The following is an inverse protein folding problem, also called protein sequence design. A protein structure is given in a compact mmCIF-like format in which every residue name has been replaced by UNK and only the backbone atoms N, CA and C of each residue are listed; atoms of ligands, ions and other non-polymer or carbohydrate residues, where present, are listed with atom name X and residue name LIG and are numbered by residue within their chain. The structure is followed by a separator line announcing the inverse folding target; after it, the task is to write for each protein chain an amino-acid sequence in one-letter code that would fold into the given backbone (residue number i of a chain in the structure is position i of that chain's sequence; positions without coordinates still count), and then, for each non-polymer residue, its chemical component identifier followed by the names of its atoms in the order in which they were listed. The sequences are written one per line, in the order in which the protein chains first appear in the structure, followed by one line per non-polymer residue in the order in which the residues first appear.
data_IF_689900381499
#
_entry.id   IF_689900381499
#
_cell.length_a   1.000
_cell.length_b   1.000
_cell.length_c   1.000
_cell.angle_alpha   90.00
_cell.angle_beta   90.00
_cell.angle_gamma   90.00
#
_symmetry.space_group_name_H-M   'P 1'
#
loop_
_entity.id
_entity.type
_entity.pdbx_description
1 polymer ?
#
# COMPACT_ATOMS: atom_id res chain seq x y z
N UNK A 1 14.83 60.66 14.80
CA UNK A 1 14.10 59.79 14.42
C UNK A 1 14.76 58.39 14.50
N UNK A 2 15.10 57.97 15.81
CA UNK A 2 15.88 56.89 16.06
C UNK A 2 15.00 55.50 16.32
N UNK A 3 15.46 54.40 15.16
CA UNK A 3 14.90 53.21 15.36
C UNK A 3 15.83 52.55 16.02
N UNK A 4 14.66 51.75 17.04
CA UNK A 4 15.62 50.55 18.01
C UNK A 4 15.36 49.68 17.48
N UNK A 5 16.42 48.39 17.35
CA UNK A 5 16.41 47.14 16.74
C UNK A 5 16.09 46.63 17.61
N UNK A 6 15.18 45.62 17.92
CA UNK A 6 14.31 44.44 18.27
C UNK A 6 15.27 43.32 17.28
N UNK A 7 16.11 42.90 18.23
CA UNK A 7 17.60 41.42 18.63
C UNK A 7 16.50 40.44 18.74
N UNK A 8 15.34 39.27 17.61
CA UNK A 8 15.18 38.52 17.79
C UNK A 8 15.84 37.33 17.91
N UNK A 9 16.17 36.71 19.83
CA UNK A 9 17.36 35.85 19.74
C UNK A 9 15.93 35.01 18.96
N UNK A 10 16.63 33.98 18.14
CA UNK A 10 15.24 32.97 17.69
C UNK A 10 15.72 31.87 19.12
N UNK A 11 14.80 31.54 20.07
CA UNK A 11 14.88 30.43 20.80
C UNK A 11 15.02 29.19 20.42
N UNK A 12 16.04 28.40 20.96
CA UNK A 12 16.28 27.14 20.32
C UNK A 12 15.25 26.29 20.89
N UNK A 13 14.24 25.94 20.21
CA UNK A 13 13.32 24.65 21.03
C UNK A 13 14.32 23.51 21.49
N UNK A 14 13.70 23.87 22.99
CA UNK A 14 14.10 22.61 23.91
C UNK A 14 13.40 21.01 23.13
N UNK A 15 14.56 20.31 22.90
CA UNK A 15 14.03 19.27 22.92
C UNK A 15 12.87 18.50 23.49
N UNK A 16 11.51 18.57 23.09
CA UNK A 16 10.59 18.18 24.05
C UNK A 16 10.88 16.80 24.46
N UNK A 17 9.95 16.51 25.32
CA UNK A 17 9.95 14.92 25.61
C UNK A 17 9.06 14.34 24.11
N UNK A 18 9.50 12.78 24.46
CA UNK A 18 8.53 11.94 22.96
C UNK A 18 7.54 12.00 23.18
N UNK A 19 6.24 12.30 22.19
CA UNK A 19 5.06 12.28 22.51
C UNK A 19 4.90 10.65 22.09
N UNK A 20 3.92 9.65 22.76
CA UNK A 20 3.00 8.67 22.71
C UNK A 20 3.94 8.09 21.20
N UNK A 21 3.41 8.51 20.67
CA UNK A 21 3.70 7.81 18.99
C UNK A 21 4.53 7.50 18.74
N UNK A 22 6.05 8.97 19.34
CA UNK A 22 7.48 8.09 19.02
C UNK A 22 7.64 7.07 19.71
N UNK A 23 7.25 6.94 21.39
CA UNK A 23 7.96 6.08 22.39
C UNK A 23 6.80 4.89 21.66
N UNK A 24 5.82 4.68 21.57
CA UNK A 24 5.09 3.46 20.56
C UNK A 24 6.29 2.71 19.45
N UNK A 25 6.64 4.14 18.52
CA UNK A 25 7.60 3.67 17.57
C UNK A 25 8.68 2.62 17.55
N UNK A 26 9.48 3.80 18.97
CA UNK A 26 11.09 2.82 19.40
C UNK A 26 10.72 1.64 20.00
N UNK A 27 9.18 1.07 21.13
CA UNK A 27 8.93 0.05 21.47
C UNK A 27 8.80 -1.48 20.26
N UNK A 28 8.17 -0.55 19.22
CA UNK A 28 7.96 -1.36 18.30
C UNK A 28 9.19 -1.83 17.31
N UNK A 29 10.04 -0.62 17.06
CA UNK A 29 11.58 -0.47 16.36
C UNK A 29 12.22 -1.90 17.42
N UNK A 30 12.35 -1.54 18.78
CA UNK A 30 13.27 -2.25 19.53
C UNK A 30 12.80 -3.73 19.70
N UNK A 31 11.51 -4.25 19.51
CA UNK A 31 11.26 -5.45 19.00
C UNK A 31 11.89 -5.94 17.77
N UNK A 32 11.47 -5.38 16.67
CA UNK A 32 11.54 -6.15 15.49
C UNK A 32 12.91 -5.70 15.08
N UNK A 33 14.05 -5.24 15.98
CA UNK A 33 15.24 -4.52 15.41
C UNK A 33 16.06 -5.74 14.81
N UNK A 34 16.66 -6.54 15.92
CA UNK A 34 17.75 -7.77 15.51
C UNK A 34 16.93 -9.12 14.57
N UNK A 35 15.59 -9.29 14.60
CA UNK A 35 15.08 -9.99 13.50
C UNK A 35 14.98 -9.49 12.33
N UNK A 36 15.37 -7.82 12.03
CA UNK A 36 15.36 -7.17 10.80
C UNK A 36 16.81 -7.07 10.97
N UNK A 37 17.98 -6.91 11.05
CA UNK A 37 19.14 -6.97 10.74
C UNK A 37 19.64 -8.56 10.58
N UNK A 38 19.31 -9.89 11.18
CA UNK A 38 19.69 -11.24 10.74
C UNK A 38 18.87 -11.58 9.78
N UNK A 39 17.86 -11.30 9.59
CA UNK A 39 17.11 -11.61 8.40
C UNK A 39 17.45 -10.55 6.78
N UNK A 40 17.90 -9.76 7.07
CA UNK A 40 18.39 -8.55 5.76
C UNK A 40 20.05 -9.64 5.86
N UNK A 41 20.48 -10.00 6.84
CA UNK A 41 21.95 -10.48 6.29
C UNK A 41 21.67 -11.56 5.72
N UNK A 42 20.66 -12.26 6.07
CA UNK A 42 21.43 -13.74 6.09
C UNK A 42 20.48 -13.68 4.20
N UNK A 43 19.72 -12.67 3.92
CA UNK A 43 19.19 -13.03 2.37
C UNK A 43 20.24 -11.55 1.57
N UNK A 44 20.90 -11.09 2.48
CA UNK A 44 22.37 -10.31 1.25
C UNK A 44 23.00 -11.32 0.89
N UNK A 45 23.96 -11.80 1.91
CA UNK A 45 24.78 -12.73 1.93
C UNK A 45 24.35 -13.75 1.10
N UNK A 46 22.79 -14.46 0.94
CA UNK A 46 22.55 -15.51 0.01
C UNK A 46 22.41 -14.65 -1.14
N UNK A 47 21.94 -13.52 -1.45
CA UNK A 47 21.78 -12.60 -2.96
C UNK A 47 23.27 -12.67 -3.43
N UNK A 48 24.07 -12.05 -2.32
CA UNK A 48 25.59 -11.90 -3.02
C UNK A 48 26.30 -13.12 -3.30
N UNK A 49 25.77 -14.43 -3.25
CA UNK A 49 26.55 -15.89 -3.30
C UNK A 49 25.82 -16.17 -4.67
N UNK A 50 24.86 -15.75 -5.19
CA UNK A 50 24.11 -15.81 -6.22
C UNK A 50 24.52 -14.04 -7.22
N UNK A 51 25.07 -14.00 -6.92
CA UNK A 51 25.88 -12.65 -7.78
C UNK A 51 24.57 -11.44 -8.43
N UNK A 52 23.38 -11.81 -7.34
CA UNK A 52 22.24 -10.64 -7.62
C UNK A 52 22.73 -9.39 -7.15
N UNK A 53 23.54 -8.94 -6.60
CA UNK A 53 23.71 -7.85 -5.86
C UNK A 53 25.61 -7.39 -6.53
N UNK A 54 25.45 -5.87 -6.95
CA UNK A 54 26.58 -5.52 -7.38
C UNK A 54 28.14 -5.40 -6.51
N UNK A 55 28.97 -4.71 -6.92
CA UNK A 55 30.15 -4.75 -5.96
C UNK A 55 29.62 -3.37 -4.85
N UNK A 56 30.45 -3.29 -4.12
CA UNK A 56 30.71 -1.87 -2.96
C UNK A 56 30.47 -1.06 -3.41
N UNK A 57 30.44 -0.32 -4.68
CA UNK A 57 30.60 1.20 -5.10
C UNK A 57 29.33 2.02 -4.84
N UNK A 58 29.78 3.30 -4.11
CA UNK A 58 28.68 4.44 -4.33
C UNK A 58 27.78 4.78 -5.95
N UNK A 59 26.17 4.53 -5.52
CA UNK A 59 25.03 4.58 -6.22
C UNK A 59 25.36 6.26 -7.08
N UNK A 60 25.80 5.34 -8.64
CA UNK A 60 26.01 7.29 -9.37
C UNK A 60 24.25 7.27 -9.88
N UNK A 61 23.89 8.59 -9.19
CA UNK A 61 22.47 9.03 -9.80
C UNK A 61 22.06 8.91 -11.12
N UNK A 62 21.14 8.07 -11.38
CA UNK A 62 20.84 7.99 -12.66
C UNK A 62 19.27 9.38 -12.88
N UNK A 63 19.23 9.64 -14.26
CA UNK A 63 17.92 10.10 -14.35
C UNK A 63 16.85 10.13 -14.09
N UNK A 64 16.24 10.62 -12.98
CA UNK A 64 14.53 9.99 -12.44
C UNK A 64 13.47 10.30 -13.98
N UNK A 65 12.89 9.06 -14.13
CA UNK A 65 11.81 9.24 -15.64
C UNK A 65 11.01 10.04 -15.09
N UNK A 66 10.63 11.40 -16.18
CA UNK A 66 9.77 12.04 -15.20
C UNK A 66 8.71 12.25 -16.05
N UNK A 67 8.14 11.27 -16.61
CA UNK A 67 6.79 10.89 -17.19
C UNK A 67 5.05 10.97 -15.68
N UNK A 68 4.94 11.85 -15.53
CA UNK A 68 3.74 11.72 -14.74
C UNK A 68 2.64 11.36 -15.53
N UNK A 69 2.15 10.06 -14.94
CA UNK A 69 1.31 9.37 -15.24
C UNK A 69 0.20 9.79 -15.02
N UNK A 70 -1.04 9.70 -16.47
CA UNK A 70 -2.46 10.20 -16.27
C UNK A 70 -3.09 9.33 -14.83
N UNK A 71 -2.74 8.52 -13.89
CA UNK A 71 -3.20 7.42 -13.66
C UNK A 71 -4.31 8.58 -11.97
N UNK A 72 -3.50 9.30 -11.71
CA UNK A 72 -3.82 10.67 -10.86
C UNK A 72 -5.48 11.47 -11.04
N UNK A 73 -5.22 11.42 -12.56
CA UNK A 73 -6.56 12.25 -13.08
C UNK A 73 -7.67 11.44 -13.63
N UNK A 74 -7.44 10.30 -13.69
CA UNK A 74 -8.47 8.97 -13.57
C UNK A 74 -9.21 8.53 -11.85
N UNK A 75 -8.32 8.59 -11.05
CA UNK A 75 -8.80 8.54 -9.63
C UNK A 75 -9.19 9.48 -9.03
N UNK A 76 -9.49 10.91 -9.36
CA UNK A 76 -10.03 11.99 -9.33
C UNK A 76 -11.25 12.04 -10.29
N UNK A 77 -11.32 11.89 -11.25
CA UNK A 77 -12.69 11.42 -12.22
C UNK A 77 -13.58 10.45 -11.92
N UNK A 78 -13.20 9.66 -11.23
CA UNK A 78 -14.05 8.20 -10.50
C UNK A 78 -14.68 8.95 -9.41
N UNK A 79 -13.95 9.81 -8.69
CA UNK A 79 -14.80 10.28 -7.18
C UNK A 79 -15.93 11.39 -7.30
N UNK A 80 -15.56 12.21 -9.22
CA UNK A 80 -17.05 13.46 -9.68
C UNK A 80 -18.07 12.53 -10.05
N UNK A 81 -17.75 11.36 -9.98
CA UNK A 81 -19.02 10.76 -10.96
C UNK A 81 -20.35 10.10 -9.96
N UNK A 82 -21.51 11.10 -11.07
CA UNK A 82 -22.70 11.09 -10.04
C UNK A 82 -23.19 9.86 -9.30
N UNK A 83 -24.12 10.05 -7.92
CA UNK A 83 -23.84 9.03 -7.06
C UNK A 83 -25.37 8.63 -8.58
N UNK A 84 -25.02 7.60 -8.86
CA UNK A 84 -26.50 6.34 -9.54
C UNK A 84 -27.29 5.46 -8.71
N UNK A 85 -28.55 6.09 -8.53
CA UNK A 85 -28.90 4.80 -7.85
C UNK A 85 -28.95 3.41 -8.04
N UNK A 86 -28.65 2.58 -7.14
CA UNK A 86 -28.08 1.24 -6.29
C UNK A 86 -28.84 0.19 -7.90
N UNK A 87 -30.13 0.29 -8.07
CA UNK A 87 -31.45 -0.19 -8.63
C UNK A 87 -31.50 -0.46 -9.56
N UNK A 88 -30.63 0.77 -10.70
CA UNK A 88 -31.02 0.76 -12.31
C UNK A 88 -30.00 0.62 -12.99
N UNK A 89 -28.98 -0.92 -12.32
CA UNK A 89 -27.42 -1.00 -13.30
C UNK A 89 -27.81 -2.68 -14.02
N UNK A 90 -28.63 -2.44 -14.93
CA UNK A 90 -28.88 -3.66 -15.69
C UNK A 90 -27.76 -4.96 -15.98
N UNK A 91 -26.01 -4.26 -16.31
CA UNK A 91 -25.06 -5.23 -16.52
C UNK A 91 -23.91 -4.32 -15.52
N UNK A 92 -23.35 -5.15 -14.35
CA UNK A 92 -22.14 -5.09 -13.67
C UNK A 92 -20.72 -5.36 -14.03
N UNK A 93 -21.36 -5.88 -15.23
CA UNK A 93 -19.83 -6.47 -16.11
C UNK A 93 -19.58 -6.31 -17.43
N UNK A 94 -18.47 -5.75 -17.87
CA UNK A 94 -18.13 -5.75 -19.67
C UNK A 94 -16.83 -6.26 -20.16
N UNK A 95 -17.26 -6.99 -20.93
CA UNK A 95 -16.23 -7.49 -21.66
C UNK A 95 -14.74 -7.27 -22.68
N UNK A 96 -13.41 -6.52 -22.78
CA UNK A 96 -12.68 -5.50 -23.14
C UNK A 96 -13.33 -6.60 -25.06
N UNK A 97 -13.56 -5.85 -25.79
CA UNK A 97 -13.97 -6.06 -27.55
C UNK A 97 -12.59 -5.53 -27.95
N UNK A 98 -11.26 -6.43 -28.44
CA UNK A 98 -10.06 -6.03 -28.86
C UNK A 98 -10.47 -4.94 -29.97
N UNK A 99 -11.54 -5.32 -31.42
CA UNK A 99 -12.07 -4.76 -32.44
C UNK A 99 -12.86 -3.27 -31.81
N UNK A 100 -13.23 -3.12 -30.42
CA UNK A 100 -14.08 -1.88 -30.34
C UNK A 100 -14.03 -1.48 -28.67
N UNK A 101 -12.60 -0.62 -28.46
CA UNK A 101 -12.45 0.03 -27.65
C UNK A 101 -13.01 1.43 -26.83
N UNK A 102 -13.93 1.83 -28.29
CA UNK A 102 -14.20 3.30 -28.03
C UNK A 102 -15.86 2.78 -27.01
N UNK A 103 -15.56 4.64 -25.89
CA UNK A 103 -16.62 4.27 -25.10
C UNK A 103 -16.96 3.23 -23.92
N UNK A 104 -15.69 2.80 -23.44
CA UNK A 104 -16.22 2.32 -22.11
C UNK A 104 -16.20 2.83 -20.76
N UNK A 105 -17.62 2.12 -20.17
CA UNK A 105 -17.61 2.81 -18.53
C UNK A 105 -16.89 1.81 -18.01
N UNK A 106 -15.27 2.66 -17.47
CA UNK A 106 -14.70 1.50 -16.62
C UNK A 106 -14.81 2.16 -15.46
N UNK A 107 -15.81 2.97 -15.01
CA UNK A 107 -16.11 3.50 -13.65
C UNK A 107 -16.51 2.34 -12.66
N UNK A 108 -18.15 2.43 -13.47
CA UNK A 108 -19.51 1.48 -12.99
C UNK A 108 -19.33 0.65 -13.08
N UNK A 109 -18.53 -0.31 -13.95
CA UNK A 109 -18.62 -1.70 -14.04
C UNK A 109 -17.40 -2.56 -14.02
N UNK A 110 -17.15 -3.71 -13.79
CA UNK A 110 -16.05 -4.51 -14.07
C UNK A 110 -15.47 -4.92 -15.38
N UNK A 111 -14.70 -4.47 -15.57
CA UNK A 111 -14.26 -4.76 -17.35
C UNK A 111 -13.38 -5.45 -16.86
N UNK A 112 -13.66 -6.84 -18.17
CA UNK A 112 -12.93 -8.14 -18.24
C UNK A 112 -11.87 -7.76 -19.58
N UNK A 113 -10.80 -8.24 -19.36
CA UNK A 113 -10.07 -8.43 -20.52
C UNK A 113 -10.26 -10.11 -20.38
N UNK A 114 -11.23 -10.91 -21.32
CA UNK A 114 -10.90 -12.31 -21.24
C UNK A 114 -9.90 -12.90 -22.09
N UNK A 115 -9.04 -12.32 -22.99
CA UNK A 115 -8.21 -12.49 -24.09
C UNK A 115 -7.39 -13.38 -23.22
N UNK A 116 -6.53 -14.21 -24.24
CA UNK A 116 -5.31 -14.74 -24.09
C UNK A 116 -3.68 -13.65 -24.13
N UNK A 117 -4.62 -12.09 -25.27
CA UNK A 117 -3.33 -11.02 -25.20
C UNK A 117 -4.03 -10.14 -24.43
N UNK A 118 -2.94 -9.28 -24.24
CA UNK A 118 -3.12 -7.80 -23.89
C UNK A 118 -3.96 -7.06 -24.86
N UNK A 119 -4.69 -5.89 -24.10
CA UNK A 119 -5.99 -5.25 -25.20
C UNK A 119 -5.07 -3.64 -24.68
N UNK A 120 -5.19 -2.76 -25.92
CA UNK A 120 -5.16 -1.65 -25.58
C UNK A 120 -6.18 -0.75 -25.48
N UNK A 121 -6.29 0.11 -24.34
CA UNK A 121 -7.64 0.30 -24.74
C UNK A 121 -7.19 2.31 -24.15
N UNK A 122 -8.08 3.32 -25.06
CA UNK A 122 -7.49 4.49 -24.94
C UNK A 122 -8.53 5.24 -24.29
N UNK A 123 -7.92 6.12 -22.68
CA UNK A 123 -8.70 6.62 -22.18
C UNK A 123 -8.59 7.60 -21.60
N UNK A 124 -8.79 9.07 -21.72
CA UNK A 124 -8.69 10.13 -21.86
C UNK A 124 -7.77 10.99 -22.24
N UNK A 125 -7.25 10.11 -23.91
CA UNK A 125 -6.77 10.65 -25.20
C UNK A 125 -5.16 9.74 -24.71
N UNK A 126 -5.23 9.00 -23.77
CA UNK A 126 -3.77 8.70 -23.31
C UNK A 126 -4.28 6.87 -23.56
N UNK A 127 -2.85 5.66 -24.17
CA UNK A 127 -2.96 4.60 -24.40
C UNK A 127 -2.72 3.50 -23.18
N UNK A 128 -3.72 2.83 -22.65
CA UNK A 128 -3.77 1.69 -21.49
C UNK A 128 -3.16 0.46 -21.91
N UNK A 129 -2.57 -0.32 -21.27
CA UNK A 129 -2.40 -1.76 -21.55
C UNK A 129 -3.06 -2.49 -20.49
N UNK A 130 -4.19 -3.40 -20.71
CA UNK A 130 -5.07 -4.27 -20.02
C UNK A 130 -4.42 -5.50 -20.38
N UNK A 131 -3.72 -6.43 -19.16
CA UNK A 131 -3.44 -7.80 -19.66
C UNK A 131 -4.01 -8.83 -19.69
N UNK A 132 -3.75 -10.03 -20.63
CA UNK A 132 -4.68 -10.72 -20.64
C UNK A 132 -5.23 -11.78 -19.05
N UNK A 133 -6.40 -12.38 -19.29
CA UNK A 133 -6.95 -12.96 -18.29
C UNK A 133 -6.83 -11.80 -16.86
N UNK A 134 -7.32 -10.49 -16.76
CA UNK A 134 -7.21 -9.36 -16.12
C UNK A 134 -9.03 -9.38 -16.06
N UNK A 135 -9.37 -8.91 -14.85
CA UNK A 135 -10.67 -8.24 -14.24
C UNK A 135 -10.28 -6.65 -13.45
N UNK A 136 -10.79 -5.69 -13.78
CA UNK A 136 -10.33 -4.80 -12.99
C UNK A 136 -12.15 -3.24 -12.46
N UNK A 137 -11.98 -2.36 -11.78
CA UNK A 137 -13.19 -1.67 -11.47
C UNK A 137 -12.15 -0.58 -11.11
N UNK A 138 -12.51 0.34 -11.75
CA UNK A 138 -12.00 1.95 -11.59
C UNK A 138 -12.73 2.45 -10.64
N UNK A 139 -12.76 2.21 -9.35
CA UNK A 139 -14.11 3.19 -8.37
C UNK A 139 -13.64 3.72 -7.45
N UNK A 140 -14.85 4.59 -6.39
CA UNK A 140 -13.93 5.13 -5.51
C UNK A 140 -14.57 3.97 -4.93
N UNK A 141 -13.80 3.63 -4.15
CA UNK A 141 -13.72 2.45 -2.92
C UNK A 141 -15.03 2.01 -2.20
N UNK A 142 -15.66 3.32 -1.80
CA UNK A 142 -16.99 3.11 -1.19
C UNK A 142 -18.14 2.87 -2.24
N UNK A 143 -18.15 2.75 -3.09
CA UNK A 143 -18.57 2.48 -4.46
C UNK A 143 -18.24 0.99 -4.97
N UNK A 144 -18.04 -0.07 -4.16
CA UNK A 144 -17.19 -1.40 -4.07
C UNK A 144 -18.33 -2.30 -4.76
N UNK A 145 -19.55 -1.87 -4.67
CA UNK A 145 -20.92 -2.96 -4.83
C UNK A 145 -21.02 -3.63 -6.46
N UNK A 146 -20.04 -3.02 -7.25
CA UNK A 146 -19.94 -3.73 -8.90
C UNK A 146 -18.87 -5.14 -8.68
N UNK A 147 -18.08 -4.55 -7.63
CA UNK A 147 -17.54 -6.06 -7.40
C UNK A 147 -18.36 -7.11 -6.75
N UNK A 148 -18.79 -6.42 -5.90
CA UNK A 148 -19.59 -7.67 -5.01
C UNK A 148 -21.04 -8.36 -5.78
N UNK A 149 -21.62 -7.78 -6.42
CA UNK A 149 -22.31 -8.13 -7.54
C UNK A 149 -21.67 -8.93 -8.39
N UNK A 150 -20.77 -8.56 -8.74
CA UNK A 150 -19.42 -9.73 -10.10
C UNK A 150 -19.87 -10.77 -9.25
N UNK A 151 -19.95 -11.31 -7.84
CA UNK A 151 -19.80 -12.61 -7.55
C UNK A 151 -18.89 -13.55 -7.73
N UNK A 152 -17.68 -13.39 -7.73
CA UNK A 152 -16.20 -13.79 -7.74
C UNK A 152 -16.05 -13.53 -6.35
N UNK A 153 -15.63 -14.66 -5.63
CA UNK A 153 -14.76 -14.87 -4.72
C UNK A 153 -13.33 -14.79 -5.05
N UNK A 154 -12.25 -14.60 -3.89
CA UNK A 154 -10.72 -14.24 -4.16
C UNK A 154 -10.59 -15.32 -2.78
N UNK A 155 -9.05 -15.96 -3.13
CA UNK A 155 -8.40 -16.81 -2.34
C UNK A 155 -7.37 -16.06 -1.66
N UNK A 156 -6.71 -14.83 -2.42
CA UNK A 156 -5.92 -13.70 -1.69
C UNK A 156 -6.77 -12.54 -2.19
N UNK A 157 -6.69 -11.35 -1.10
CA UNK A 157 -6.81 -10.11 -1.18
C UNK A 157 -5.40 -9.34 -0.75
N UNK A 158 -5.22 -8.38 -1.21
CA UNK A 158 -4.32 -7.54 -1.09
C UNK A 158 -4.48 -5.93 -1.04
N UNK A 159 -4.40 -5.40 -0.49
CA UNK A 159 -4.74 -4.07 0.13
C UNK A 159 -3.34 -3.09 0.51
N UNK A 160 -3.54 -1.94 -0.19
CA UNK A 160 -2.34 -0.95 0.06
C UNK A 160 -3.10 0.35 0.73
N UNK A 161 -3.90 0.31 1.73
CA UNK A 161 -4.54 1.83 2.10
C UNK A 161 -3.71 3.03 1.89
N UNK A 162 -4.28 4.39 1.48
CA UNK A 162 -3.97 5.47 1.21
C UNK A 162 -3.79 5.95 2.77
N UNK A 163 -2.88 5.71 3.79
CA UNK A 163 -2.48 5.23 4.96
C UNK A 163 -2.54 6.92 5.02
N UNK A 164 -3.02 7.59 6.89
CA UNK A 164 -2.56 9.25 6.73
C UNK A 164 -1.67 9.20 6.81
N UNK A 165 -0.78 10.54 6.08
CA UNK A 165 0.45 11.03 6.76
C UNK A 165 0.16 12.21 6.69
N UNK A 166 0.76 12.84 7.90
CA UNK A 166 0.97 14.11 8.67
C UNK A 166 1.93 15.05 7.43
N UNK A 167 2.28 14.58 6.74
CA UNK A 167 3.63 15.56 5.24
C UNK A 167 2.29 15.45 4.31
N UNK A 168 1.73 14.66 3.80
CA UNK A 168 0.73 14.82 3.03
C UNK A 168 -0.62 15.77 3.66
N UNK A 169 -0.80 15.76 4.56
CA UNK A 169 -2.21 16.27 5.49
C UNK A 169 -1.96 18.32 4.68
N UNK A 170 -0.46 18.49 4.84
CA UNK A 170 0.16 20.08 4.78
C UNK A 170 -0.15 20.38 3.16
N UNK A 171 -0.23 19.46 2.19
CA UNK A 171 -0.18 19.92 0.54
C UNK A 171 -2.14 19.78 0.10
N UNK A 172 -2.89 19.52 1.06
CA UNK A 172 -4.03 19.10 0.88
C UNK A 172 -5.00 18.90 -0.69
N UNK A 173 -3.90 18.05 -1.41
CA UNK A 173 -3.88 17.65 -2.64
C UNK A 173 -4.51 15.88 -2.36
N UNK A 174 -5.05 15.26 -1.44
CA UNK A 174 -5.93 14.32 -1.21
C UNK A 174 -7.14 14.48 -0.16
N UNK A 175 -8.21 14.42 -0.37
CA UNK A 175 -9.09 14.39 0.78
C UNK A 175 -8.50 13.05 1.51
N UNK A 176 -9.21 13.12 2.59
CA UNK A 176 -8.68 12.70 4.22
C UNK A 176 -9.90 11.68 4.17
N UNK A 177 -9.34 9.97 4.08
CA UNK A 177 -9.72 9.19 4.61
C UNK A 177 -9.45 8.63 5.81
N UNK A 178 -10.56 8.91 7.31
CA UNK A 178 -9.93 8.12 8.12
C UNK A 178 -9.97 6.48 7.73
N UNK A 179 -9.03 6.22 8.66
CA UNK A 179 -9.03 4.95 8.43
C UNK A 179 -10.09 3.42 9.07
N UNK A 180 -11.10 4.57 10.03
CA UNK A 180 -12.69 3.55 10.39
C UNK A 180 -12.79 3.06 8.94
N UNK A 181 -13.20 4.30 7.78
CA UNK A 181 -13.91 3.82 6.64
C UNK A 181 -13.16 2.41 5.92
N UNK A 182 -11.99 2.30 5.94
CA UNK A 182 -11.61 0.84 5.79
C UNK A 182 -12.79 -0.24 6.09
N UNK A 183 -13.29 -0.02 7.11
CA UNK A 183 -14.31 -1.06 7.56
C UNK A 183 -15.44 -1.36 6.70
N UNK A 184 -15.72 -0.08 5.54
CA UNK A 184 -16.66 -0.47 4.85
C UNK A 184 -16.32 -1.54 3.91
N UNK A 185 -15.10 -1.62 2.94
CA UNK A 185 -14.46 -2.58 2.59
C UNK A 185 -15.56 -4.36 2.85
N UNK A 186 -16.47 -4.82 2.05
CA UNK A 186 -17.00 -5.99 2.28
C UNK A 186 -16.50 -6.94 2.24
N UNK A 187 -14.98 -7.18 2.79
CA UNK A 187 -13.85 -8.02 2.56
C UNK A 187 -14.82 -9.62 2.88
N UNK A 188 -16.07 -9.69 3.65
CA UNK A 188 -16.57 -11.11 3.90
C UNK A 188 -17.34 -11.41 2.64
N UNK A 189 -17.96 -10.35 2.11
CA UNK A 189 -18.45 -10.75 0.30
C UNK A 189 -17.62 -10.92 -0.54
N UNK A 190 -16.56 -10.99 -0.54
CA UNK A 190 -15.31 -10.74 -1.49
C UNK A 190 -14.71 -12.26 -1.16
N UNK A 191 -14.23 -12.57 -0.08
CA UNK A 191 -13.22 -13.54 0.87
C UNK A 191 -13.50 -14.73 0.44
N UNK A 192 -12.99 -15.56 -0.62
CA UNK A 192 -13.66 -17.34 -0.18
C UNK A 192 -13.04 -17.89 1.29
N UNK A 193 -13.75 -18.91 1.47
CA UNK A 193 -13.24 -19.54 2.37
C UNK A 193 -11.96 -19.88 2.86
N UNK A 194 -11.40 -19.58 3.67
CA UNK A 194 -9.59 -19.78 4.27
C UNK A 194 -8.91 -19.04 3.51
N UNK A 195 -9.62 -17.89 2.82
CA UNK A 195 -8.61 -16.44 2.15
C UNK A 195 -7.74 -15.88 2.53
N UNK A 196 -6.73 -15.54 2.35
CA UNK A 196 -5.54 -14.64 2.38
C UNK A 196 -6.07 -13.12 2.74
N UNK A 197 -5.71 -12.48 3.19
CA UNK A 197 -6.17 -10.71 3.55
C UNK A 197 -4.17 -10.57 4.05
N UNK A 198 -4.02 -9.90 3.06
CA UNK A 198 -2.67 -8.78 3.27
C UNK A 198 -3.17 -7.34 2.86
N UNK A 199 -2.26 -6.86 4.06
CA UNK A 199 -2.49 -5.07 3.99
C UNK A 199 -1.11 -4.88 4.41
N UNK A 200 -1.10 -4.00 3.83
CA UNK A 200 0.45 -3.08 3.66
C UNK A 200 0.11 -1.59 4.77
N UNK A 201 0.98 -1.35 5.54
CA UNK A 201 0.93 -0.84 6.97
C UNK A 201 2.34 0.23 6.55
N UNK A 202 2.46 0.97 7.05
CA UNK A 202 3.11 2.38 7.10
C UNK A 202 3.79 1.67 8.24
N UNK A 203 5.20 2.50 8.64
CA UNK A 203 5.94 2.45 10.09
C UNK A 203 5.01 3.43 10.93
N UNK A 204 3.47 3.39 10.86
CA UNK A 204 3.18 4.04 12.19
C UNK A 204 2.22 3.18 12.87
N UNK A 205 3.09 2.75 13.85
CA UNK A 205 1.69 1.91 14.72
C UNK A 205 0.76 1.91 15.37
N UNK A 206 0.15 3.13 14.96
CA UNK A 206 -1.07 3.44 15.63
C UNK A 206 -2.18 2.35 13.98
N UNK A 207 -1.42 2.44 12.87
CA UNK A 207 -2.42 1.83 11.56
C UNK A 207 -2.14 0.62 12.35
N UNK A 208 -0.90 0.19 12.11
CA UNK A 208 -0.26 -1.33 12.70
C UNK A 208 -2.04 -2.24 13.61
N UNK A 209 -1.73 -1.56 14.99
CA UNK A 209 -2.68 -1.75 15.72
C UNK A 209 -4.46 -1.31 15.11
N UNK A 210 -4.66 -0.78 14.75
CA UNK A 210 -5.96 -0.30 13.89
C UNK A 210 -5.74 -1.44 12.55
N UNK A 211 -5.33 -2.10 11.73
CA UNK A 211 -5.32 -3.55 11.30
C UNK A 211 -5.39 -4.70 12.09
N UNK A 212 -5.00 -4.54 12.75
CA UNK A 212 -4.60 -6.01 13.69
C UNK A 212 -5.66 -6.31 14.50
N UNK A 213 -5.61 -5.09 15.56
CA UNK A 213 -6.95 -4.83 16.82
C UNK A 213 -8.01 -4.73 16.59
N UNK A 214 -8.43 -3.88 15.15
CA UNK A 214 -9.93 -3.61 14.72
C UNK A 214 -10.44 -3.56 13.75
N UNK A 215 -9.80 -3.39 12.04
CA UNK A 215 -10.01 -4.03 11.07
C UNK A 215 -10.14 -5.19 10.89
N UNK A 216 -9.22 -6.16 11.02
CA UNK A 216 -9.04 -7.56 10.73
C UNK A 216 -10.04 -8.27 12.13
N UNK A 217 -10.29 -7.91 13.30
CA UNK A 217 -11.27 -9.03 13.62
C UNK A 217 -12.74 -8.07 13.46
N UNK A 218 -13.29 -7.17 12.36
CA UNK A 218 -14.20 -6.37 11.65
C UNK A 218 -14.85 -6.99 10.73
N UNK A 219 -13.53 -7.67 9.83
CA UNK A 219 -13.99 -8.54 8.80
C UNK A 219 -13.89 -10.26 9.04
N UNK A 220 -14.17 -10.60 10.57
CA UNK A 220 -13.58 -11.89 11.19
C UNK A 220 -12.39 -12.09 9.91
N UNK A 221 -11.48 -11.86 9.88
CA UNK A 221 -10.01 -12.00 10.07
C UNK A 221 -9.16 -12.62 10.94
N UNK A 222 -8.30 -13.76 11.45
CA UNK A 222 -7.44 -13.81 11.78
C UNK A 222 -6.12 -13.32 11.22
N UNK A 223 -4.96 -12.61 12.19
CA UNK A 223 -3.89 -12.47 11.99
C UNK A 223 -2.92 -13.74 11.77
N UNK A 224 -1.82 -13.75 10.98
CA UNK A 224 -1.42 -15.61 11.02
C UNK A 224 0.02 -14.74 10.88
N UNK A 225 0.43 -13.84 10.15
CA UNK A 225 1.77 -13.15 10.15
C UNK A 225 2.00 -11.58 10.21
N UNK A 226 3.19 -11.35 10.31
CA UNK A 226 4.01 -10.11 9.89
C UNK A 226 4.83 -9.80 8.86
N UNK A 227 5.06 -9.68 7.61
CA UNK A 227 5.80 -9.37 7.14
C UNK A 227 6.57 -8.21 7.19
N UNK A 228 7.92 -8.53 6.38
CA UNK A 228 8.64 -6.79 6.68
C UNK A 228 9.25 -7.17 5.22
N UNK A 229 9.15 -5.63 4.22
CA UNK A 229 9.37 -5.16 3.44
C UNK A 229 10.93 -4.17 3.30
N UNK A 230 11.21 -5.15 3.61
CA UNK A 230 13.40 -4.25 3.81
C UNK A 230 13.61 -4.03 2.33
N UNK A 231 14.27 -2.56 2.39
CA UNK A 231 15.07 -1.96 1.27
C UNK A 231 16.00 -1.32 1.59
N UNK A 232 16.79 -1.88 -0.25
CA UNK A 232 18.47 -2.49 0.44
C UNK A 232 19.02 -1.47 -1.10
N UNK A 233 20.30 -1.69 -1.20
CA UNK A 233 21.01 -0.86 -2.49
C UNK A 233 21.52 -2.06 -3.30
N UNK A 234 21.50 -1.82 -4.75
CA UNK A 234 22.14 -2.58 -5.15
C UNK A 234 23.41 -3.29 -4.35
N UNK A 235 23.94 -3.05 -3.55
CA UNK A 235 25.37 -3.13 -3.21
C UNK A 235 24.76 -3.97 -1.41
N UNK A 236 23.19 -3.71 -1.17
CA UNK A 236 22.72 -4.62 -0.36
C UNK A 236 22.79 -4.02 1.06
N UNK A 237 23.11 -3.03 1.51
CA UNK A 237 23.48 -1.98 2.30
C UNK A 237 21.54 -1.63 2.02
N UNK A 238 21.22 -1.00 3.59
CA UNK A 238 20.07 -0.47 4.23
C UNK A 238 19.93 1.14 3.44
N UNK A 239 18.65 1.35 2.30
CA UNK A 239 18.60 2.71 2.04
C UNK A 239 18.43 3.91 2.67
N UNK A 240 18.04 3.53 4.54
CA UNK A 240 18.48 4.30 5.10
C UNK A 240 19.14 3.67 6.89
N UNK A 241 19.61 4.20 7.34
CA UNK A 241 20.37 3.40 8.87
C UNK A 241 18.99 2.85 9.31
N UNK A 242 19.09 1.98 9.83
CA UNK A 242 17.88 0.93 10.24
C UNK A 242 17.41 1.49 11.45
N UNK A 243 18.08 2.12 12.25
CA UNK A 243 18.00 2.75 13.45
C UNK A 243 17.69 4.82 13.22
N UNK A 244 17.42 5.15 12.06
CA UNK A 244 16.93 6.46 11.94
C UNK A 244 15.52 6.64 12.70
N UNK A 245 15.80 7.50 13.60
CA UNK A 245 14.10 7.87 14.26
C UNK A 245 13.19 8.31 13.14
N UNK A 246 13.57 8.58 12.34
CA UNK A 246 12.36 9.10 11.56
C UNK A 246 12.19 8.27 9.84
N UNK A 247 12.93 7.84 9.50
CA UNK A 247 12.90 6.79 7.70
C UNK A 247 12.95 5.21 8.70
N UNK A 248 12.63 4.55 8.36
CA UNK A 248 13.24 2.96 8.29
C UNK A 248 13.25 2.28 7.04
N UNK A 249 14.36 1.79 7.12
CA UNK A 249 14.58 0.87 5.48
C UNK A 249 13.42 0.36 5.56
N UNK A 250 12.16 -0.44 5.66
CA UNK A 250 11.68 -1.25 5.76
C UNK A 250 10.21 -0.91 5.92
N UNK A 251 8.73 -1.69 5.24
CA UNK A 251 7.44 -1.52 5.27
C UNK A 251 6.86 -2.51 6.39
N UNK A 252 6.04 -2.75 6.61
CA UNK A 252 5.06 -3.83 7.37
C UNK A 252 4.27 -4.33 6.15
N UNK A 253 3.42 -5.50 6.21
CA UNK A 253 2.44 -6.18 5.83
C UNK A 253 1.98 -7.23 6.83
N UNK A 254 0.62 -7.02 7.01
CA UNK A 254 -0.15 -7.97 7.84
C UNK A 254 -0.40 -8.72 7.07
N UNK A 255 -0.43 -10.15 7.37
CA UNK A 255 -1.04 -11.24 6.59
C UNK A 255 -2.27 -11.65 7.77
N UNK A 256 -3.72 -11.74 7.14
CA UNK A 256 -4.30 -12.52 8.21
C UNK A 256 -5.22 -13.45 7.43
N UNK A 257 -6.11 -14.20 7.73
CA UNK A 257 -6.98 -15.65 7.01
C UNK A 257 -8.37 -15.18 7.55
N UNK A 258 -9.32 -15.24 6.48
CA UNK A 258 -10.35 -15.13 6.89
C UNK A 258 -11.54 -16.85 7.02
N UNK A 259 -12.52 -16.49 8.03
CA UNK A 259 -12.61 -17.88 7.95
C UNK A 259 -12.03 -18.63 8.84
N UNK A 260 -11.04 -18.65 9.40
CA UNK A 260 -10.63 -19.99 10.35
C UNK A 260 -11.38 -20.48 10.82
N UNK A 261 -11.90 -21.70 10.48
CA UNK A 261 -12.50 -22.77 11.42
C UNK A 261 -11.50 -23.53 12.62
N UNK A 262 -10.15 -23.65 11.99
CA UNK A 262 -9.30 -24.49 13.19
C UNK A 262 -8.41 -23.00 13.91
N UNK A 263 -8.59 -23.63 14.86
CA UNK A 263 -8.42 -22.94 16.42
C UNK A 263 -6.80 -23.63 16.70
N UNK A 264 -5.74 -23.37 15.83
CA UNK A 264 -4.44 -22.75 16.05
C UNK A 264 -4.35 -22.25 16.93
N UNK A 265 -3.71 -23.32 18.20
CA UNK A 265 -3.28 -22.43 19.80
C UNK A 265 -2.55 -21.17 18.74
N UNK A 266 -2.98 -19.82 20.13
CA UNK A 266 -2.06 -18.55 19.55
C UNK A 266 -0.64 -18.73 18.86
N UNK A 267 -0.87 -18.29 17.09
CA UNK A 267 0.73 -18.22 16.23
C UNK A 267 1.67 -16.69 17.30
N UNK A 268 2.75 -17.26 17.92
CA UNK A 268 3.48 -16.73 18.25
C UNK A 268 4.05 -15.94 17.12
N UNK A 269 3.82 -14.83 16.83
CA UNK A 269 4.51 -13.72 16.36
C UNK A 269 5.22 -14.20 14.82
N UNK A 270 4.52 -14.68 14.17
CA UNK A 270 5.48 -15.37 12.53
C UNK A 270 5.76 -13.79 11.93
N UNK A 271 7.10 -13.70 12.03
CA UNK A 271 7.85 -12.67 11.19
C UNK A 271 8.49 -12.90 10.19
N UNK A 272 8.14 -12.31 9.12
CA UNK A 272 8.86 -12.72 7.84
C UNK A 272 9.59 -11.62 6.98
N UNK A 273 10.96 -11.52 6.72
CA UNK A 273 11.50 -10.70 5.71
C UNK A 273 11.74 -11.02 4.42
N UNK A 274 11.58 -10.48 3.65
CA UNK A 274 11.39 -9.83 2.30
C UNK A 274 12.35 -8.69 1.79
N UNK A 275 13.55 -8.69 1.34
CA UNK A 275 14.48 -8.01 0.66
C UNK A 275 14.25 -7.75 -0.61
N UNK A 276 14.17 -6.43 -0.89
CA UNK A 276 14.20 -5.88 -1.96
C UNK A 276 15.37 -5.01 -2.47
N UNK A 277 15.72 -4.96 -3.88
CA UNK A 277 17.09 -4.33 -4.45
C UNK A 277 16.51 -3.52 -5.25
N UNK A 278 16.31 -2.04 -4.87
CA UNK A 278 16.43 -0.47 -5.21
C UNK A 278 17.40 -0.81 -6.78
N UNK A 279 16.52 -0.14 -7.86
CA UNK A 279 17.51 0.13 -9.22
C UNK A 279 17.95 1.37 -9.39
N UNK A 280 16.71 2.38 -8.39
CA UNK A 280 16.83 3.92 -8.38
C UNK A 280 16.63 4.34 -6.91
N UNK A 281 17.58 5.21 -6.57
CA UNK A 281 17.61 5.60 -4.97
C UNK A 281 16.55 6.75 -4.79
N UNK A 282 15.60 6.29 -3.86
CA UNK A 282 14.54 7.18 -3.24
C UNK A 282 14.86 8.39 -2.50
N UNK A 283 14.20 10.08 -3.07
CA UNK A 283 14.44 11.05 -2.34
C UNK A 283 13.75 10.78 -0.99
#
# INVERSE_FOLDING_TARGET
MLIHGINSEKRKRKRSDLNQGEIDSKVFHEKVRDFIMEGTKSLVDSARSLQYLGPTEEAVLGPVPSQECGLSALCEMAKALPLVDDEEQEACVQTLDPDFTSHLDLFSRVTENRWDVATVVTLMGEEYVIPPQTAFLLSDFTRIQPLVRYGKKFDLIVLDPPWENKSVKRSRRYSFLPSSQLKQLPIPLLASSNCFVVTWVTNRPSHLRFVRDELYPHWGVEVVAQWFWVKVTTSGQFVFPLDSEHKKPYEVLVLGRYGSSVRYGKFDDHCFIFCNVFCTSLS
#
